data_IF_367940391658
#
_entry.id   IF_367940391658
#
_cell.length_a   1.000
_cell.length_b   1.000
_cell.length_c   1.000
_cell.angle_alpha   90.00
_cell.angle_beta   90.00
_cell.angle_gamma   90.00
#
_symmetry.space_group_name_H-M   'P 1'
#
loop_
_entity.id
_entity.type
_entity.pdbx_description
1 polymer ?
#
# COMPACT_ATOMS: atom_id res chain seq x y z
N UNK A 1 -20.57 6.56 -25.70
CA UNK A 1 -19.27 7.53 -24.16
C UNK A 1 -18.24 7.98 -24.18
N UNK A 2 -17.94 9.00 -24.63
CA UNK A 2 -15.64 9.20 -24.45
C UNK A 2 -15.78 9.58 -23.32
N UNK A 3 -14.71 8.54 -22.92
CA UNK A 3 -13.95 8.75 -21.54
C UNK A 3 -12.97 9.61 -21.83
N UNK A 4 -12.83 11.00 -21.12
CA UNK A 4 -11.72 11.96 -21.39
C UNK A 4 -11.17 12.44 -20.09
N UNK A 5 -9.66 11.57 -19.91
CA UNK A 5 -9.19 11.89 -18.47
C UNK A 5 -8.66 13.37 -18.67
N UNK A 6 -7.48 13.56 -17.86
CA UNK A 6 -7.25 15.29 -17.47
C UNK A 6 -5.81 14.79 -18.13
N UNK A 7 -5.05 15.86 -19.00
CA UNK A 7 -4.17 15.80 -19.76
C UNK A 7 -2.42 15.50 -18.83
N UNK A 8 -2.32 15.49 -17.63
CA UNK A 8 -1.69 15.86 -16.40
C UNK A 8 -2.02 14.52 -15.72
N UNK A 9 -2.64 13.71 -16.28
CA UNK A 9 -3.24 12.53 -15.19
C UNK A 9 -2.20 11.47 -15.02
N UNK A 10 -1.44 11.18 -14.28
CA UNK A 10 -1.04 10.35 -13.79
C UNK A 10 -1.01 8.40 -13.57
N UNK A 11 -0.16 8.20 -14.91
CA UNK A 11 -0.67 6.98 -15.58
C UNK A 11 1.20 6.39 -15.17
N UNK A 12 0.53 5.18 -14.11
CA UNK A 12 1.87 4.51 -13.42
C UNK A 12 1.60 3.39 -12.70
N UNK A 13 2.47 2.40 -12.63
CA UNK A 13 2.34 1.55 -11.63
C UNK A 13 3.63 1.64 -10.44
N UNK A 14 3.11 0.46 -9.61
CA UNK A 14 3.53 0.31 -8.03
C UNK A 14 4.45 -1.24 -7.53
N UNK A 15 5.57 -1.17 -6.98
CA UNK A 15 5.97 -1.72 -6.23
C UNK A 15 6.67 -1.32 -4.77
N UNK A 16 6.51 -2.30 -4.14
CA UNK A 16 7.51 -2.22 -2.93
C UNK A 16 8.91 -3.43 -3.06
N UNK A 17 9.77 -2.02 -1.91
CA UNK A 17 11.52 -1.93 -2.19
C UNK A 17 11.55 -3.97 -1.33
N UNK A 18 10.66 -3.90 -0.37
CA UNK A 18 10.94 -5.60 0.04
C UNK A 18 10.55 -6.45 -0.46
N UNK A 19 9.74 -6.32 -1.54
CA UNK A 19 8.98 -7.33 -2.46
C UNK A 19 9.95 -7.75 -3.79
N UNK A 20 10.80 -6.41 -4.27
CA UNK A 20 11.31 -6.63 -5.46
C UNK A 20 12.76 -6.55 -5.57
N UNK A 21 13.56 -5.59 -4.29
CA UNK A 21 14.76 -5.38 -4.42
C UNK A 21 16.02 -6.55 -4.44
N UNK A 22 15.86 -7.41 -3.50
CA UNK A 22 16.57 -7.86 -3.11
C UNK A 22 18.03 -7.49 -2.44
N UNK A 23 19.02 -8.32 -2.33
CA UNK A 23 20.15 -8.08 -2.03
C UNK A 23 19.85 -7.65 -0.50
N UNK A 24 19.53 -8.63 0.27
CA UNK A 24 18.87 -7.99 1.64
C UNK A 24 20.16 -7.76 2.28
N UNK A 25 21.60 -8.14 2.05
CA UNK A 25 22.70 -8.36 3.08
C UNK A 25 24.17 -7.31 2.61
N UNK A 26 23.48 -6.69 1.16
CA UNK A 26 24.46 -6.06 0.08
C UNK A 26 24.58 -4.81 0.47
N UNK A 27 25.72 -4.15 0.85
CA UNK A 27 26.13 -2.70 0.46
C UNK A 27 26.00 -1.89 1.43
N UNK A 28 25.96 -2.93 3.13
CA UNK A 28 25.48 -2.48 4.15
C UNK A 28 23.81 -2.67 4.43
N UNK A 29 22.90 -2.79 4.05
CA UNK A 29 21.76 -2.58 4.34
C UNK A 29 21.34 -3.53 5.08
N UNK A 30 20.82 -3.39 6.44
CA UNK A 30 20.52 -3.59 8.12
C UNK A 30 19.58 -5.04 7.79
N UNK A 31 18.75 -5.40 8.83
CA UNK A 31 17.93 -6.88 8.45
C UNK A 31 16.28 -6.10 8.67
N UNK A 32 15.96 -6.54 7.95
CA UNK A 32 14.12 -6.12 8.44
C UNK A 32 13.64 -7.16 8.98
N UNK A 33 12.68 -6.63 9.60
CA UNK A 33 11.73 -7.57 10.15
C UNK A 33 11.10 -8.38 9.59
N UNK A 34 11.07 -8.23 8.07
CA UNK A 34 10.55 -9.41 7.28
C UNK A 34 11.97 -10.36 7.41
N UNK A 35 13.13 -10.26 6.79
CA UNK A 35 14.12 -10.34 6.60
C UNK A 35 14.61 -11.48 8.07
N UNK A 36 13.99 -11.24 9.02
CA UNK A 36 15.12 -11.51 10.55
C UNK A 36 13.39 -12.27 10.91
N UNK A 37 12.22 -12.26 10.57
CA UNK A 37 11.31 -13.15 11.21
C UNK A 37 11.21 -14.72 10.08
N UNK A 38 11.58 -14.46 9.04
CA UNK A 38 11.41 -15.66 7.54
C UNK A 38 12.52 -16.18 8.09
N UNK A 39 13.89 -15.83 8.69
CA UNK A 39 14.97 -17.02 9.24
C UNK A 39 14.63 -17.81 10.37
N UNK A 40 13.57 -17.34 11.14
CA UNK A 40 13.31 -18.15 12.37
C UNK A 40 11.82 -18.98 12.23
N UNK A 41 12.31 -20.32 12.21
CA UNK A 41 11.60 -21.56 11.81
C UNK A 41 10.73 -21.65 12.17
N UNK A 42 9.71 -21.02 13.47
CA UNK A 42 9.02 -21.05 14.06
C UNK A 42 8.12 -20.22 13.20
N UNK A 43 8.25 -19.18 12.57
CA UNK A 43 7.83 -17.92 11.59
C UNK A 43 7.98 -18.11 10.56
N UNK A 44 8.75 -18.86 10.01
CA UNK A 44 8.74 -19.14 8.09
C UNK A 44 7.97 -19.91 7.26
N UNK A 45 6.56 -20.58 8.08
CA UNK A 45 5.45 -20.90 7.41
C UNK A 45 4.65 -19.70 6.81
N UNK A 46 4.86 -18.44 7.68
CA UNK A 46 4.31 -17.38 7.13
C UNK A 46 5.02 -16.63 5.52
N UNK A 47 6.10 -16.93 5.19
CA UNK A 47 6.79 -16.67 4.26
C UNK A 47 6.66 -18.10 3.06
N UNK A 48 6.23 -19.09 3.26
CA UNK A 48 6.22 -19.81 2.61
C UNK A 48 7.11 -21.03 2.84
N UNK A 49 8.01 -20.55 3.33
CA UNK A 49 9.70 -20.91 3.62
C UNK A 49 10.53 -20.32 3.16
N UNK A 50 9.64 -19.56 2.18
CA UNK A 50 10.76 -18.76 0.97
C UNK A 50 11.18 -17.42 2.31
N UNK A 51 12.12 -16.84 1.25
CA UNK A 51 13.10 -15.13 1.93
C UNK A 51 13.15 -14.42 0.75
N UNK A 52 13.38 -13.37 0.74
CA UNK A 52 13.38 -12.30 0.26
C UNK A 52 14.90 -11.23 -0.48
N UNK A 53 15.55 -13.16 0.03
CA UNK A 53 17.22 -12.82 -0.30
C UNK A 53 17.57 -12.13 -1.58
N UNK A 54 16.64 -12.83 -2.70
CA UNK A 54 17.08 -11.85 -4.11
C UNK A 54 15.97 -11.51 -4.61
N UNK A 55 14.29 -11.73 -4.36
CA UNK A 55 12.94 -11.37 -4.81
C UNK A 55 13.55 -11.33 -6.57
N UNK A 56 13.01 -10.16 -7.49
CA UNK A 56 13.36 -9.95 -8.83
C UNK A 56 14.31 -9.37 -9.13
N UNK A 57 15.27 -9.28 -7.86
CA UNK A 57 16.81 -8.51 -7.75
C UNK A 57 17.08 -6.98 -8.67
N UNK A 58 15.61 -7.20 -7.87
CA UNK A 58 15.44 -4.71 -8.84
C UNK A 58 16.48 -3.89 -8.32
N UNK A 59 17.37 -4.53 -7.18
CA UNK A 59 18.74 -3.48 -7.00
C UNK A 59 19.91 -3.97 -7.56
N UNK A 60 19.83 -5.31 -8.91
CA UNK A 60 21.02 -5.36 -9.56
C UNK A 60 20.31 -5.11 -11.04
N UNK A 61 19.31 -4.69 -11.14
CA UNK A 61 18.35 -4.18 -12.49
C UNK A 61 17.20 -3.01 -13.01
N UNK A 62 17.45 -2.86 -11.57
CA UNK A 62 16.75 -1.35 -11.72
C UNK A 62 16.94 -0.24 -13.20
N UNK A 63 17.71 -0.14 -13.71
CA UNK A 63 18.05 0.73 -14.86
C UNK A 63 17.45 0.04 -16.02
N UNK A 64 17.45 -1.59 -16.39
CA UNK A 64 17.13 -2.02 -17.32
C UNK A 64 15.17 -1.96 -17.27
N UNK A 65 14.57 -2.07 -15.60
CA UNK A 65 13.53 -2.67 -15.73
C UNK A 65 13.05 -0.65 -15.79
N UNK A 66 13.52 0.32 -15.38
CA UNK A 66 12.73 1.49 -15.15
C UNK A 66 13.25 2.52 -17.07
N UNK A 67 13.98 1.37 -17.81
CA UNK A 67 13.91 1.20 -19.25
C UNK A 67 12.58 1.06 -19.75
N UNK A 68 12.37 -0.30 -19.45
CA UNK A 68 10.84 -1.11 -20.05
C UNK A 68 10.15 0.20 -19.44
N UNK A 69 10.16 -0.02 -18.72
CA UNK A 69 8.74 1.40 -17.84
C UNK A 69 8.31 2.48 -18.97
N UNK A 70 9.57 2.94 -19.04
CA UNK A 70 9.89 4.51 -19.78
C UNK A 70 9.36 3.92 -21.33
N UNK A 71 9.74 2.81 -22.08
CA UNK A 71 9.41 2.40 -23.17
C UNK A 71 7.58 1.81 -23.44
N UNK A 72 7.23 1.58 -22.33
CA UNK A 72 5.80 1.44 -22.12
C UNK A 72 5.05 2.98 -21.74
N UNK A 73 6.17 3.68 -21.97
CA UNK A 73 4.90 5.01 -21.51
C UNK A 73 4.68 5.11 -20.22
N UNK A 74 4.67 4.76 -19.61
CA UNK A 74 4.74 5.00 -17.79
C UNK A 74 4.95 6.35 -17.49
N UNK A 75 4.16 7.14 -16.61
CA UNK A 75 4.19 8.40 -16.18
C UNK A 75 4.97 8.28 -14.94
N UNK A 76 4.62 7.45 -14.21
CA UNK A 76 5.25 7.46 -12.63
C UNK A 76 5.15 6.13 -11.99
N UNK A 77 6.30 6.12 -11.16
CA UNK A 77 6.48 4.85 -10.84
C UNK A 77 5.92 4.83 -9.36
N UNK A 78 5.51 4.49 -8.49
CA UNK A 78 5.62 4.71 -6.88
C UNK A 78 6.01 2.99 -6.51
N UNK A 79 7.01 3.79 -5.50
CA UNK A 79 8.67 2.73 -5.00
C UNK A 79 8.42 2.97 -3.50
N UNK A 80 8.81 2.14 -2.60
CA UNK A 80 9.10 2.22 -1.63
C UNK A 80 10.83 2.47 -1.08
N UNK A 81 11.15 3.34 0.01
CA UNK A 81 12.36 3.25 0.33
C UNK A 81 12.73 1.95 1.51
N UNK A 82 13.85 1.36 0.84
CA UNK A 82 13.84 0.47 2.44
C UNK A 82 14.57 0.91 3.21
N UNK A 83 13.54 1.82 4.68
CA UNK A 83 14.61 1.63 5.59
C UNK A 83 16.05 0.95 6.47
N UNK A 84 15.38 0.11 6.76
CA UNK A 84 17.06 -0.75 7.04
C UNK A 84 18.31 -0.86 6.23
N UNK A 85 17.68 -0.41 4.68
CA UNK A 85 18.97 0.13 3.86
C UNK A 85 19.37 1.35 4.13
N UNK A 86 19.03 2.15 4.81
CA UNK A 86 19.20 3.34 4.62
C UNK A 86 19.92 3.59 6.46
N UNK A 87 18.99 3.07 7.61
CA UNK A 87 19.46 2.84 8.67
C UNK A 87 19.23 1.72 9.12
N UNK A 88 20.52 0.93 8.84
CA UNK A 88 21.13 -0.66 9.40
C UNK A 88 20.93 -0.89 10.61
N UNK A 89 21.84 0.13 11.67
CA UNK A 89 21.80 -0.14 12.61
C UNK A 89 21.14 0.07 14.20
N UNK A 90 20.81 1.46 13.39
CA UNK A 90 20.18 2.88 14.36
C UNK A 90 19.67 3.64 13.92
N UNK A 91 19.11 4.51 14.35
CA UNK A 91 18.25 5.91 14.19
C UNK A 91 19.71 7.12 13.86
N UNK A 92 20.93 7.15 14.22
CA UNK A 92 22.00 7.40 14.24
C UNK A 92 23.17 6.81 13.05
N UNK A 93 23.27 5.94 12.43
CA UNK A 93 24.13 5.52 11.73
C UNK A 93 23.55 5.36 10.28
N UNK A 94 23.39 6.54 9.34
CA UNK A 94 22.84 6.73 7.94
C UNK A 94 24.06 6.12 6.89
N UNK A 95 23.78 4.59 6.33
CA UNK A 95 24.00 4.35 5.38
C UNK A 95 24.43 5.11 3.78
N UNK A 96 25.82 5.32 3.21
CA UNK A 96 25.98 6.49 2.37
C UNK A 96 25.72 5.93 1.37
N UNK A 97 25.79 4.15 1.44
CA UNK A 97 25.77 3.72 0.00
C UNK A 97 24.10 3.31 -0.59
N UNK A 98 23.37 3.05 0.47
CA UNK A 98 21.84 3.39 0.41
C UNK A 98 21.40 4.35 -0.10
N UNK A 99 21.89 5.46 0.38
CA UNK A 99 21.54 6.96 -0.17
C UNK A 99 21.92 7.10 -1.61
N UNK A 100 23.14 6.80 -2.09
CA UNK A 100 23.70 6.81 -3.52
C UNK A 100 23.04 6.08 -4.19
N UNK A 101 22.49 4.60 -4.11
CA UNK A 101 21.28 4.20 -4.91
C UNK A 101 20.23 4.59 -5.08
N UNK A 102 19.17 5.33 -4.22
CA UNK A 102 18.44 5.72 -4.04
C UNK A 102 18.40 6.86 -5.05
N UNK A 103 19.39 7.83 -5.10
CA UNK A 103 20.05 9.10 -5.34
C UNK A 103 20.12 8.76 -6.73
N UNK A 104 20.58 7.52 -7.35
CA UNK A 104 20.83 7.17 -8.28
C UNK A 104 19.46 6.96 -9.64
N UNK A 105 19.12 5.60 -8.55
CA UNK A 105 17.06 5.58 -9.27
C UNK A 105 16.46 6.90 -9.25
N UNK A 106 16.37 7.55 -8.65
CA UNK A 106 15.39 8.90 -9.03
C UNK A 106 15.71 9.75 -9.57
N UNK A 107 17.27 9.58 -9.93
CA UNK A 107 17.84 10.67 -10.72
C UNK A 107 17.14 10.04 -12.20
N UNK A 108 17.63 8.73 -12.34
CA UNK A 108 17.26 8.00 -13.54
C UNK A 108 15.99 8.09 -13.97
N UNK A 109 14.74 7.93 -12.98
CA UNK A 109 13.73 7.72 -13.43
C UNK A 109 13.02 9.45 -13.67
N UNK A 110 13.68 10.02 -13.34
CA UNK A 110 13.63 11.52 -13.76
C UNK A 110 14.18 12.01 -15.50
N UNK A 111 15.53 11.17 -15.40
CA UNK A 111 16.42 11.34 -17.08
C UNK A 111 14.98 10.71 -17.96
N UNK A 112 14.43 9.46 -17.32
CA UNK A 112 13.63 8.67 -18.31
C UNK A 112 12.04 9.12 -18.29
N UNK A 113 11.85 10.12 -17.85
CA UNK A 113 10.86 11.06 -17.52
C UNK A 113 9.44 10.57 -17.07
N UNK A 114 9.70 9.60 -16.02
CA UNK A 114 9.18 9.08 -14.91
C UNK A 114 9.11 9.80 -13.93
N UNK A 115 8.06 10.16 -13.24
CA UNK A 115 7.75 10.97 -12.05
C UNK A 115 7.90 10.02 -10.89
N UNK A 116 8.94 10.11 -9.60
CA UNK A 116 8.84 9.57 -8.39
C UNK A 116 7.96 9.85 -8.05
N UNK A 117 6.99 8.49 -7.18
CA UNK A 117 6.21 9.10 -6.07
C UNK A 117 6.38 8.09 -5.11
N UNK A 118 7.41 8.36 -3.70
CA UNK A 118 8.00 7.16 -2.91
C UNK A 118 7.71 7.29 -1.52
N UNK A 119 7.43 5.95 -1.15
CA UNK A 119 6.97 5.45 0.26
C UNK A 119 7.97 5.64 1.17
N UNK A 120 8.26 6.26 2.29
CA UNK A 120 9.83 5.73 3.02
C UNK A 120 9.04 4.87 3.70
N UNK A 121 7.67 4.06 3.99
CA UNK A 121 7.67 3.01 4.55
C UNK A 121 6.35 1.94 3.96
N UNK A 122 7.41 1.20 3.53
CA UNK A 122 6.32 -0.03 3.22
C UNK A 122 6.27 -1.16 3.92
N UNK A 123 6.19 -1.28 5.12
CA UNK A 123 5.82 -2.58 5.73
C UNK A 123 7.49 -2.95 5.94
N UNK A 124 8.74 -2.60 5.68
CA UNK A 124 10.02 -2.98 6.05
C UNK A 124 10.45 -2.45 7.41
N UNK A 125 9.99 -2.34 8.21
CA UNK A 125 10.81 -2.10 9.98
C UNK A 125 12.14 -2.53 9.82
N UNK A 126 13.35 -1.12 9.92
CA UNK A 126 14.05 -2.29 10.61
C UNK A 126 14.22 -3.07 11.71
N UNK A 127 14.59 -4.52 11.81
CA UNK A 127 14.76 -4.99 13.23
C UNK A 127 14.89 -4.52 14.72
N UNK A 128 16.09 -3.73 14.64
CA UNK A 128 16.45 -2.46 15.83
C UNK A 128 15.27 -1.86 16.00
N UNK A 129 14.22 -1.22 15.17
CA UNK A 129 13.23 -0.64 16.02
C UNK A 129 12.02 -1.54 16.60
N UNK A 130 12.08 -2.82 16.04
CA UNK A 130 11.59 -4.00 16.98
C UNK A 130 12.13 -4.08 18.44
N UNK A 131 13.74 -4.25 18.01
CA UNK A 131 13.87 -4.89 19.21
C UNK A 131 13.87 -3.80 20.40
N UNK A 132 13.65 -2.60 19.87
CA UNK A 132 13.70 -1.36 20.76
C UNK A 132 12.05 -1.08 21.42
N UNK A 133 10.99 -2.27 20.97
CA UNK A 133 9.51 -2.24 20.90
C UNK A 133 8.74 -1.53 20.06
N UNK A 134 9.49 -1.56 19.05
CA UNK A 134 8.27 -1.13 18.05
C UNK A 134 7.43 -0.24 17.68
N UNK A 135 6.61 -0.09 17.31
CA UNK A 135 5.39 1.11 16.82
C UNK A 135 4.82 1.49 18.48
N UNK A 136 4.67 0.72 19.53
CA UNK A 136 4.37 0.86 20.37
C UNK A 136 4.83 1.74 21.59
N UNK A 137 6.51 1.55 21.05
CA UNK A 137 7.39 2.45 21.73
C UNK A 137 7.04 4.15 21.50
N UNK A 138 7.20 4.82 22.03
CA UNK A 138 6.84 6.13 22.14
C UNK A 138 7.89 6.88 20.82
N UNK A 139 8.88 6.19 21.36
CA UNK A 139 9.97 6.92 20.52
C UNK A 139 10.52 6.59 18.74
N UNK A 140 9.48 5.45 18.58
CA UNK A 140 8.87 5.36 17.53
C UNK A 140 8.92 6.87 16.25
N UNK A 141 7.74 6.99 17.13
CA UNK A 141 7.88 8.52 16.36
C UNK A 141 8.25 9.52 16.00
N UNK A 142 9.30 9.95 17.06
CA UNK A 142 11.09 10.15 16.86
C UNK A 142 12.04 9.59 15.55
N UNK A 143 12.09 8.39 15.77
CA UNK A 143 12.81 7.54 14.57
C UNK A 143 12.07 7.43 13.29
N UNK A 144 11.23 7.28 13.16
CA UNK A 144 9.82 7.65 11.94
C UNK A 144 10.55 8.68 11.36
N UNK A 145 10.06 10.08 12.00
CA UNK A 145 10.53 11.78 11.42
C UNK A 145 12.10 11.57 11.40
N UNK A 146 12.90 11.45 12.14
CA UNK A 146 14.13 11.49 11.57
C UNK A 146 14.22 10.85 9.90
N UNK A 147 13.96 9.32 10.29
CA UNK A 147 14.45 8.81 8.62
C UNK A 147 13.13 9.65 7.99
N UNK A 148 12.28 10.05 7.99
CA UNK A 148 11.37 11.11 6.86
C UNK A 148 12.31 11.71 6.69
N UNK A 149 12.71 12.65 7.66
CA UNK A 149 13.47 14.23 7.32
C UNK A 149 14.56 14.08 6.50
N UNK A 150 15.38 12.82 6.52
CA UNK A 150 16.55 12.44 6.44
C UNK A 150 16.14 11.72 4.23
N UNK A 151 15.15 11.46 4.31
CA UNK A 151 14.43 11.23 2.40
C UNK A 151 14.41 11.97 2.14
N UNK A 152 13.66 13.33 2.89
CA UNK A 152 13.19 14.35 1.98
C UNK A 152 14.55 15.35 1.94
N UNK A 153 15.44 15.57 3.34
CA UNK A 153 16.89 16.20 2.52
C UNK A 153 17.54 15.65 1.41
N UNK A 154 17.89 14.26 1.18
CA UNK A 154 18.48 14.05 0.45
C UNK A 154 17.95 13.09 -0.97
N UNK A 155 16.26 13.20 -0.80
CA UNK A 155 16.07 12.81 -2.27
C UNK A 155 14.65 14.17 -2.93
N UNK A 156 14.32 15.36 -1.86
CA UNK A 156 13.10 16.13 -1.90
C UNK A 156 13.45 17.03 -3.09
N UNK A 157 14.50 17.22 -3.96
CA UNK A 157 14.64 17.76 -5.16
C UNK A 157 14.60 16.90 -6.55
N UNK A 158 13.63 15.59 -6.21
CA UNK A 158 14.42 14.74 -7.03
C UNK A 158 12.45 13.78 -7.14
N UNK A 159 11.95 13.76 -6.03
CA UNK A 159 10.98 13.09 -5.73
C UNK A 159 9.49 14.12 -5.58
N UNK A 160 8.57 13.96 -6.17
CA UNK A 160 7.03 14.74 -6.64
C UNK A 160 6.00 14.72 -5.66
N UNK A 161 6.09 12.73 -5.53
CA UNK A 161 5.20 12.69 -4.11
C UNK A 161 5.45 11.47 -3.16
N UNK A 162 5.44 12.22 -1.86
CA UNK A 162 5.72 11.64 -1.35
C UNK A 162 4.12 10.89 -0.20
N UNK A 163 4.33 9.59 0.30
CA UNK A 163 3.28 8.78 1.54
C UNK A 163 3.97 8.88 2.14
N UNK A 164 3.49 8.90 3.41
CA UNK A 164 4.66 8.84 5.04
C UNK A 164 4.24 7.39 5.20
N UNK A 165 3.07 6.42 4.84
CA UNK A 165 2.76 5.15 4.80
C UNK A 165 1.90 4.65 3.73
N UNK A 166 2.32 3.03 3.92
CA UNK A 166 1.02 2.43 2.82
C UNK A 166 0.61 1.68 3.50
N UNK A 167 -0.73 1.11 3.48
CA UNK A 167 -1.22 0.10 4.39
C UNK A 167 -1.54 0.30 6.34
N UNK A 168 -1.08 1.01 6.50
CA UNK A 168 -0.58 1.16 7.81
C UNK A 168 -1.72 0.22 8.74
N UNK A 169 -2.75 -0.44 8.25
CA UNK A 169 -3.72 -1.38 8.86
C UNK A 169 -3.17 -2.38 8.69
N UNK A 170 -2.82 -2.98 7.54
CA UNK A 170 -2.06 -4.34 7.71
C UNK A 170 -0.88 -4.63 8.45
N UNK A 171 -0.06 -3.62 8.45
CA UNK A 171 1.55 -3.48 8.69
C UNK A 171 2.02 -3.32 10.58
N UNK A 172 1.53 -1.91 10.55
CA UNK A 172 1.34 -1.36 12.12
C UNK A 172 -0.19 -2.01 12.88
N UNK A 173 -1.29 -2.30 12.73
CA UNK A 173 -1.95 -2.11 13.78
C UNK A 173 -2.40 -4.24 13.48
N UNK A 174 -2.34 -4.67 12.34
CA UNK A 174 -2.33 -5.93 12.08
C UNK A 174 -0.87 -6.55 12.60
N UNK A 175 0.25 -5.99 12.77
CA UNK A 175 1.17 -6.92 13.46
C UNK A 175 0.84 -6.87 15.19
N UNK A 176 0.27 -6.06 15.59
CA UNK A 176 -0.24 -5.86 17.07
C UNK A 176 -1.57 -6.50 17.21
N UNK A 177 -2.70 -6.21 16.64
CA UNK A 177 -3.84 -6.76 16.26
C UNK A 177 -4.87 -6.63 15.85
N UNK A 178 -5.25 -7.88 14.60
CA UNK A 178 -6.88 -7.65 13.59
C UNK A 178 -7.52 -8.62 13.85
N UNK A 179 -8.27 -8.49 14.51
CA UNK A 179 -9.98 -9.15 14.96
C UNK A 179 -11.00 -9.47 14.09
N UNK A 180 -10.91 -8.66 12.90
CA UNK A 180 -11.88 -8.34 11.81
C UNK A 180 -11.76 -8.93 11.03
N UNK A 181 -10.86 -9.56 10.81
CA UNK A 181 -10.33 -10.56 9.11
C UNK A 181 -9.59 -11.72 9.41
N UNK A 182 -9.52 -12.27 11.20
CA UNK A 182 -8.75 -13.54 11.47
C UNK A 182 -7.34 -13.45 11.01
N UNK A 183 -6.81 -11.65 10.55
CA UNK A 183 -5.55 -12.02 10.87
C UNK A 183 -4.85 -11.30 11.82
N UNK A 184 -5.38 -11.53 13.14
CA UNK A 184 -4.28 -10.99 14.00
C UNK A 184 -3.04 -11.30 14.56
N UNK A 185 -2.18 -10.96 14.42
CA UNK A 185 -0.80 -11.24 14.21
C UNK A 185 -0.05 -11.76 13.10
N UNK A 186 -0.65 -11.26 11.88
CA UNK A 186 -0.44 -12.16 10.51
C UNK A 186 0.69 -11.45 10.01
N UNK A 187 1.75 -10.35 10.66
CA UNK A 187 2.38 -9.47 10.36
C UNK A 187 3.62 -9.41 11.76
N UNK A 188 4.88 -9.07 11.30
CA UNK A 188 5.40 -8.96 12.87
C UNK A 188 5.03 -7.29 13.46
N UNK A 189 5.23 -7.69 14.73
CA UNK A 189 5.86 -8.67 16.12
C UNK A 189 4.81 -9.65 15.87
N UNK A 190 3.82 -10.14 15.36
CA UNK A 190 2.70 -11.47 15.52
C UNK A 190 2.12 -11.37 17.25
N UNK A 191 1.85 -10.03 17.29
CA UNK A 191 1.18 -9.77 18.39
C UNK A 191 -0.41 -10.06 18.69
N UNK A 192 -1.09 -10.62 19.58
CA UNK A 192 -2.69 -10.16 19.78
C UNK A 192 -3.44 -9.38 21.17
N UNK A 193 -2.41 -8.44 21.02
CA UNK A 193 -3.15 -7.07 21.85
C UNK A 193 -3.56 -5.83 21.37
N UNK A 194 -5.42 -5.98 21.30
CA UNK A 194 -5.62 -4.56 20.81
C UNK A 194 -5.40 -3.28 21.73
N UNK A 195 -5.12 -3.56 22.29
CA UNK A 195 -4.40 -1.76 23.33
C UNK A 195 -3.16 -1.46 22.64
N UNK A 196 -2.25 -2.33 22.36
CA UNK A 196 -1.25 -2.00 21.68
C UNK A 196 -1.28 -1.72 19.98
N UNK A 197 -2.60 -2.52 19.69
CA UNK A 197 -2.78 -2.07 17.99
C UNK A 197 -3.13 -0.19 18.10
N UNK A 198 -3.89 -0.12 18.61
CA UNK A 198 -4.49 1.12 19.00
C UNK A 198 -3.41 2.13 19.20
N UNK A 199 -2.46 1.82 20.17
CA UNK A 199 -1.22 2.62 20.25
C UNK A 199 -0.26 2.63 19.57
N UNK A 200 -0.11 1.38 18.69
CA UNK A 200 0.74 1.62 17.34
C UNK A 200 0.04 2.77 16.35
N UNK A 201 -1.41 1.93 15.64
CA UNK A 201 -2.42 3.32 15.34
C UNK A 201 -2.16 4.66 15.56
N UNK A 202 -2.09 4.76 16.82
CA UNK A 202 -1.87 6.02 17.52
C UNK A 202 -0.22 6.83 17.04
N UNK A 203 0.31 6.37 17.54
CA UNK A 203 1.62 6.67 16.81
C UNK A 203 2.21 7.02 15.73
N UNK A 204 1.66 6.05 14.78
CA UNK A 204 1.93 6.48 13.20
C UNK A 204 0.91 7.22 12.66
N UNK A 205 -0.20 7.74 13.27
CA UNK A 205 -0.85 8.93 12.85
C UNK A 205 0.11 10.44 13.62
N UNK A 206 0.69 10.09 14.53
CA UNK A 206 1.07 11.02 15.13
C UNK A 206 2.86 11.51 14.35
N UNK A 207 3.74 10.44 13.91
CA UNK A 207 4.56 10.48 13.00
C UNK A 207 4.44 10.74 11.82
N UNK A 208 2.88 10.94 11.58
CA UNK A 208 2.46 11.09 9.71
C UNK A 208 2.32 12.85 9.71
N UNK A 209 1.45 13.36 10.72
CA UNK A 209 1.58 14.62 10.86
C UNK A 209 3.06 15.53 11.33
N UNK A 210 3.76 14.98 11.71
CA UNK A 210 5.12 15.25 12.26
C UNK A 210 5.84 15.39 10.89
N UNK A 211 5.84 14.15 10.29
CA UNK A 211 6.47 14.61 8.79
C UNK A 211 6.00 15.50 8.22
N UNK A 212 4.50 15.65 8.11
CA UNK A 212 3.85 16.64 6.83
C UNK A 212 4.69 18.03 7.45
N UNK A 213 4.73 18.47 8.44
CA UNK A 213 5.55 19.68 9.46
C UNK A 213 6.83 19.73 8.75
N UNK A 214 7.52 18.73 9.51
CA UNK A 214 9.33 18.41 8.73
C UNK A 214 9.11 19.23 7.03
N UNK A 215 8.28 18.17 6.60
CA UNK A 215 8.46 18.51 5.23
C UNK A 215 8.11 19.62 4.85
N UNK A 216 6.90 20.69 4.95
CA UNK A 216 7.02 22.15 4.93
C UNK A 216 7.79 22.94 5.62
N UNK A 217 8.03 22.59 6.72
CA UNK A 217 9.06 23.56 7.28
C UNK A 217 10.56 23.57 6.43
N UNK A 218 11.51 22.57 5.86
CA UNK A 218 12.19 22.15 5.08
C UNK A 218 11.43 23.09 3.46
N UNK A 219 10.63 23.77 3.58
CA UNK A 219 10.48 23.80 2.47
C UNK A 219 10.52 23.46 0.85
N UNK A 220 10.37 21.50 1.17
CA UNK A 220 9.91 20.83 0.05
C UNK A 220 9.15 20.67 -0.80
N UNK A 221 9.66 20.72 -2.12
CA UNK A 221 8.55 20.94 -3.18
C UNK A 221 8.22 19.84 -3.27
N UNK A 222 6.79 19.77 -4.34
CA UNK A 222 5.92 18.40 -4.25
C UNK A 222 5.21 18.01 -3.38
N UNK A 223 4.45 17.44 -3.11
CA UNK A 223 3.39 16.68 -2.37
C UNK A 223 3.66 15.65 -1.37
N UNK A 224 2.58 15.85 -0.35
CA UNK A 224 2.92 15.05 0.85
C UNK A 224 1.52 14.07 1.03
N UNK A 225 1.20 12.58 1.49
CA UNK A 225 -0.23 12.54 1.83
C UNK A 225 0.49 11.13 2.68
N UNK A 226 -0.66 10.00 2.44
CA UNK A 226 -0.92 8.91 2.77
C UNK A 226 -1.11 7.97 1.84
N UNK A 227 -1.28 6.61 2.42
CA UNK A 227 -1.68 5.00 1.43
C UNK A 227 -2.74 4.36 2.27
N UNK A 228 -3.95 4.00 2.14
CA UNK A 228 -4.55 3.48 3.02
C UNK A 228 -5.33 2.35 1.88
N UNK A 229 -5.01 1.50 2.71
CA UNK A 229 -5.59 -0.28 2.23
C UNK A 229 -7.54 -0.12 1.92
N UNK A 230 -8.21 0.54 1.11
CA UNK A 230 -9.54 0.89 1.01
C UNK A 230 -10.47 0.54 0.42
N UNK A 231 -11.72 0.00 1.68
CA UNK A 231 -12.30 -1.26 1.47
C UNK A 231 -13.93 -0.42 1.24
N UNK A 232 -14.72 -1.09 0.72
CA UNK A 232 -16.05 -0.79 0.31
C UNK A 232 -16.59 -1.76 1.15
N UNK A 233 -17.63 -1.29 2.10
CA UNK A 233 -18.36 -1.93 3.05
C UNK A 233 -20.06 -1.97 2.70
N UNK A 234 -19.87 -3.14 2.48
CA UNK A 234 -21.37 -3.53 2.24
C UNK A 234 -22.19 -4.30 3.19
N UNK A 235 -23.61 -4.12 3.36
CA UNK A 235 -24.29 -4.90 3.89
C UNK A 235 -24.89 -6.43 3.74
N UNK A 236 -24.89 -7.43 4.61
CA UNK A 236 -24.67 -8.92 4.04
C UNK A 236 -25.98 -9.03 3.60
N UNK A 237 -26.97 -8.67 4.46
CA UNK A 237 -28.48 -8.76 3.91
C UNK A 237 -29.06 -7.51 3.65
N UNK A 238 -29.25 -6.81 2.48
CA UNK A 238 -29.82 -5.78 1.79
C UNK A 238 -31.34 -5.60 2.22
N UNK A 239 -31.83 -7.12 2.82
CA UNK A 239 -32.81 -6.41 3.70
C UNK A 239 -33.07 -6.61 5.12
N UNK A 240 -32.11 -6.27 5.72
CA UNK A 240 -31.69 -6.53 6.92
C UNK A 240 -31.17 -5.32 7.55
N UNK A 241 -31.77 -4.30 7.89
CA UNK A 241 -31.43 -2.39 8.21
C UNK A 241 -30.01 -2.56 9.43
N UNK A 242 -30.28 -3.57 10.31
CA UNK A 242 -28.95 -3.61 11.22
C UNK A 242 -27.63 -4.36 10.24
N UNK A 243 -27.83 -4.59 9.01
CA UNK A 243 -26.74 -4.81 8.24
C UNK A 243 -25.97 -3.63 7.57
N UNK A 244 -26.81 -2.78 7.41
CA UNK A 244 -26.33 -1.27 6.92
C UNK A 244 -25.69 -0.70 8.40
N UNK A 245 -26.18 -0.88 9.34
CA UNK A 245 -25.15 -0.07 10.05
C UNK A 245 -24.01 -0.80 11.15
N UNK A 246 -23.92 -1.98 10.75
CA UNK A 246 -22.71 -3.38 10.93
C UNK A 246 -21.83 -2.57 9.67
N UNK A 247 -22.16 -2.40 8.53
CA UNK A 247 -21.29 -2.09 7.39
C UNK A 247 -21.08 -0.82 7.87
N UNK A 248 -21.24 0.10 8.40
CA UNK A 248 -21.08 1.47 9.00
C UNK A 248 -20.01 1.71 9.78
N UNK A 249 -20.45 0.61 10.73
CA UNK A 249 -19.50 0.56 11.99
C UNK A 249 -18.17 -0.45 12.12
N UNK A 250 -18.28 -0.91 10.83
CA UNK A 250 -16.95 -1.81 10.30
C UNK A 250 -16.34 -1.08 9.20
N UNK A 251 -16.86 -0.09 8.50
CA UNK A 251 -15.94 1.57 7.89
C UNK A 251 -15.79 1.99 8.87
N UNK A 252 -15.87 2.50 10.01
CA UNK A 252 -15.46 3.29 10.66
C UNK A 252 -13.76 2.84 11.57
N UNK A 253 -14.27 1.84 11.96
CA UNK A 253 -13.43 0.31 12.67
C UNK A 253 -11.93 0.20 11.57
N UNK A 254 -12.12 -0.52 10.46
CA UNK A 254 -11.87 -0.92 9.37
C UNK A 254 -10.69 0.26 8.53
N UNK A 255 -11.32 1.19 8.04
CA UNK A 255 -10.57 2.51 7.01
C UNK A 255 -10.95 3.56 8.03
N UNK A 256 -12.19 4.04 8.72
CA UNK A 256 -12.35 5.39 9.45
C UNK A 256 -11.40 5.60 10.57
N UNK A 257 -11.10 4.45 11.31
CA UNK A 257 -9.36 4.68 12.23
C UNK A 257 -7.92 5.34 11.86
N UNK A 258 -8.18 5.16 10.46
CA UNK A 258 -6.89 6.02 9.71
C UNK A 258 -7.62 6.85 9.10
N UNK A 259 -8.56 7.46 8.11
CA UNK A 259 -9.03 8.11 7.42
C UNK A 259 -9.48 9.38 8.30
N UNK A 260 -10.22 9.20 9.81
CA UNK A 260 -10.87 10.63 10.30
C UNK A 260 -9.83 10.97 10.99
N UNK A 261 -8.84 10.45 11.43
CA UNK A 261 -7.67 11.52 12.09
C UNK A 261 -6.56 11.77 11.39
N UNK A 262 -6.38 11.11 9.91
CA UNK A 262 -5.65 11.64 9.17
C UNK A 262 -5.99 12.67 8.13
N UNK A 263 -7.53 12.92 8.39
CA UNK A 263 -8.57 13.65 6.89
C UNK A 263 -8.97 15.14 7.82
N UNK A 264 -9.76 14.86 9.23
CA UNK A 264 -10.01 15.34 10.18
C UNK A 264 -9.81 15.37 11.12
N UNK A 265 -8.93 15.03 11.48
CA UNK A 265 -7.98 15.21 12.92
C UNK A 265 -8.49 14.30 14.30
N UNK A 266 -9.55 14.02 14.32
CA UNK A 266 -10.32 12.89 15.30
C UNK A 266 -10.65 11.59 14.95
N UNK A 267 -10.76 10.70 15.78
CA UNK A 267 -11.44 9.37 15.51
C UNK A 267 -12.58 9.12 15.35
N UNK A 268 -13.39 8.15 14.68
CA UNK A 268 -14.43 7.59 14.56
C UNK A 268 -15.32 7.40 15.12
N UNK A 269 -16.88 7.87 15.22
CA UNK A 269 -17.55 7.36 16.45
C UNK A 269 -17.68 5.72 17.07
N UNK A 270 -17.30 4.91 16.50
CA UNK A 270 -17.12 3.39 16.63
C UNK A 270 -15.94 2.73 17.73
N UNK A 271 -14.59 4.19 18.25
CA UNK A 271 -13.66 4.43 18.88
C UNK A 271 -14.25 5.19 20.17
N UNK A 272 -14.96 6.09 20.61
CA UNK A 272 -15.78 6.41 21.74
C UNK A 272 -16.54 4.99 21.99
N UNK A 273 -17.48 4.62 20.95
CA UNK A 273 -18.54 3.66 21.32
C UNK A 273 -17.85 1.91 22.01
N UNK A 274 -16.90 1.39 21.29
CA UNK A 274 -16.40 0.32 21.22
C UNK A 274 -15.37 0.17 22.25
N UNK A 275 -14.03 1.37 21.67
CA UNK A 275 -12.95 0.96 22.18
C UNK A 275 -12.67 1.88 22.93
N UNK A 276 -12.72 2.78 23.67
CA UNK A 276 -12.49 3.91 24.43
C UNK A 276 -11.05 3.48 25.27
N UNK A 277 -11.58 2.35 26.38
CA UNK A 277 -10.43 1.38 26.79
C UNK A 277 -9.66 1.11 26.73
N UNK A 278 -8.97 1.05 25.45
CA UNK A 278 -7.96 0.44 24.51
C UNK A 278 -7.30 1.56 24.01
N UNK A 279 -7.45 2.75 24.20
CA UNK A 279 -6.93 3.52 23.31
C UNK A 279 -6.07 4.68 24.23
N UNK A 280 -4.52 5.21 23.92
CA UNK A 280 -3.78 5.58 25.07
C UNK A 280 -4.37 7.12 25.83
N UNK A 281 -3.98 7.19 26.94
CA UNK A 281 -3.86 8.51 27.17
C UNK A 281 -3.75 9.34 26.40
N UNK A 282 -4.70 11.08 26.43
CA UNK A 282 -4.60 12.01 25.98
C UNK A 282 -4.76 12.26 24.43
N UNK A 283 -5.14 10.95 23.87
CA UNK A 283 -4.91 10.88 22.21
C UNK A 283 -6.00 11.69 21.58
N UNK A 284 -6.74 12.58 22.20
CA UNK A 284 -7.51 13.75 21.78
C UNK A 284 -6.75 14.79 21.37
N UNK A 285 -5.88 14.72 22.56
CA UNK A 285 -5.07 16.49 22.67
C UNK A 285 -4.50 16.29 21.50
N UNK A 286 -3.82 14.85 21.70
CA UNK A 286 -2.19 14.75 20.88
C UNK A 286 -2.70 14.60 19.40
N UNK A 287 -4.23 14.27 18.91
CA UNK A 287 -4.73 14.63 17.59
C UNK A 287 -4.32 16.40 16.76
N UNK A 288 -5.35 17.31 18.43
CA UNK A 288 -5.75 18.71 18.32
C UNK A 288 -4.15 19.55 18.05
N UNK A 289 -3.68 19.28 19.04
CA UNK A 289 -2.06 19.49 18.97
C UNK A 289 -1.06 19.71 17.61
N UNK A 290 -1.34 18.08 17.19
CA UNK A 290 -0.40 17.71 16.01
C UNK A 290 -1.18 17.83 14.61
N UNK A 291 -2.44 17.57 14.59
CA UNK A 291 -2.87 17.64 12.93
C UNK A 291 -2.27 18.69 12.09
N UNK A 292 -1.97 18.44 11.25
CA UNK A 292 -1.81 18.36 9.54
C UNK A 292 -2.20 18.20 8.57
N UNK A 293 -2.93 19.03 7.52
CA UNK A 293 -3.29 18.86 6.19
C UNK A 293 -2.65 18.27 5.37
N UNK A 294 -2.87 16.79 4.98
CA UNK A 294 -1.74 16.32 3.56
C UNK A 294 -2.51 16.80 2.56
N UNK A 295 -1.82 16.76 1.46
CA UNK A 295 -1.84 17.46 -0.26
C UNK A 295 -3.16 16.56 -0.78
N UNK A 296 -2.88 15.04 -0.63
CA UNK A 296 -3.68 14.37 -1.36
C UNK A 296 -3.29 12.21 -0.25
N UNK A 297 -4.42 12.11 -0.65
CA UNK A 297 -4.85 10.38 -0.14
C UNK A 297 -4.89 9.38 -1.35
N UNK A 298 -3.99 8.55 -1.00
CA UNK A 298 -4.08 7.30 -1.92
C UNK A 298 -4.86 6.14 -1.34
N UNK A 299 -5.79 5.69 -2.17
CA UNK A 299 -6.34 4.73 -1.76
C UNK A 299 -5.80 3.00 -2.67
N UNK A 300 -5.57 2.24 -1.92
CA UNK A 300 -5.64 0.92 -2.71
C UNK A 300 -6.82 0.14 -2.56
N UNK A 301 -6.84 -0.75 -3.78
CA UNK A 301 -8.33 -1.12 -4.13
C UNK A 301 -8.73 -2.48 -4.41
N UNK A 302 -8.96 -3.70 -3.84
CA UNK A 302 -8.78 -4.67 -4.58
C UNK A 302 -10.27 -5.31 -4.59
N UNK A 303 -10.81 -5.45 -3.40
CA UNK A 303 -11.83 -6.42 -3.25
C UNK A 303 -13.15 -5.75 -2.15
N UNK A 304 -14.46 -5.81 -2.16
CA UNK A 304 -15.64 -5.38 -1.16
C UNK A 304 -15.09 -6.45 -0.33
N UNK A 305 -15.52 -5.42 1.36
CA UNK A 305 -16.33 -6.29 2.31
C UNK A 305 -17.15 -6.15 2.87
N UNK A 306 -17.97 -7.57 3.16
CA UNK A 306 -19.35 -7.22 3.63
C UNK A 306 -19.52 -8.09 5.19
N UNK A 307 -20.90 -7.28 5.46
CA UNK A 307 -20.65 -7.28 7.32
C UNK A 307 -22.20 -7.29 7.68
N UNK A 308 -22.14 -7.97 8.81
CA UNK A 308 -23.47 -8.91 9.28
C UNK A 308 -23.39 -8.36 11.14
N UNK A 309 -24.76 -7.44 10.88
CA UNK A 309 -24.63 -7.15 12.34
C UNK A 309 -24.60 -8.34 13.67
N UNK A 310 -23.99 -8.12 14.47
CA UNK A 310 -24.55 -8.94 15.59
C UNK A 310 -24.53 -7.77 17.08
N UNK A 311 -25.73 -8.72 18.26
CA UNK A 311 -25.76 -8.06 19.25
C UNK A 311 -24.49 -7.60 19.90
N UNK A 312 -23.36 -7.70 19.97
CA UNK A 312 -22.44 -7.86 20.99
C UNK A 312 -21.52 -6.90 19.91
N UNK A 313 -19.99 -6.06 20.98
CA UNK A 313 -19.67 -4.99 20.88
C UNK A 313 -18.46 -5.50 19.73
N UNK A 314 -18.42 -5.33 18.69
CA UNK A 314 -18.27 -3.82 17.95
C UNK A 314 -19.54 -3.69 17.00
N UNK A 315 -20.60 -4.77 17.39
CA UNK A 315 -21.75 -4.48 16.70
C UNK A 315 -21.84 -5.32 15.23
N UNK A 316 -20.89 -5.93 14.36
CA UNK A 316 -20.76 -6.24 13.08
C UNK A 316 -19.59 -7.43 13.45
N UNK A 317 -19.90 -8.72 12.71
CA UNK A 317 -18.86 -9.06 12.25
C UNK A 317 -18.56 -9.25 10.46
N UNK A 318 -17.26 -10.32 10.08
CA UNK A 318 -16.81 -9.83 8.46
C UNK A 318 -18.29 -11.86 8.41
N UNK A 319 -18.90 -11.01 6.78
CA UNK A 319 -19.59 -12.05 6.37
C UNK A 319 -19.07 -12.37 4.97
N UNK A 320 -19.01 -13.21 4.81
CA UNK A 320 -18.73 -14.27 3.51
C UNK A 320 -19.04 -13.56 2.54
N UNK A 321 -18.96 -13.08 1.31
CA UNK A 321 -19.49 -12.75 0.05
C UNK A 321 -20.76 -13.53 -0.03
N UNK A 322 -22.27 -12.84 -0.10
CA UNK A 322 -23.48 -13.33 -0.39
C UNK A 322 -23.80 -14.03 -1.93
N UNK A 323 -23.19 -13.53 -2.54
CA UNK A 323 -22.92 -13.83 -3.92
C UNK A 323 -21.38 -14.14 -4.50
N UNK A 324 -21.60 -15.23 -5.60
CA UNK A 324 -20.32 -15.75 -6.15
C UNK A 324 -19.66 -14.20 -7.30
N UNK A 325 -19.81 -13.50 -6.73
CA UNK A 325 -19.69 -11.82 -7.47
C UNK A 325 -20.06 -11.72 -8.96
N UNK A 326 -20.24 -10.40 -9.43
CA UNK A 326 -21.12 -10.05 -10.30
C UNK A 326 -19.77 -10.53 -11.75
N UNK A 327 -18.85 -10.92 -11.37
CA UNK A 327 -17.78 -11.59 -12.53
C UNK A 327 -17.14 -12.83 -11.40
N UNK A 328 -18.24 -13.77 -11.34
CA UNK A 328 -17.72 -15.04 -11.03
C UNK A 328 -16.85 -16.02 -12.12
N UNK A 329 -17.17 -15.44 -13.63
CA UNK A 329 -16.17 -16.45 -14.47
C UNK A 329 -15.05 -15.92 -14.91
N UNK A 330 -14.67 -14.43 -13.40
CA UNK A 330 -13.21 -14.61 -13.38
C UNK A 330 -12.49 -14.95 -12.40
N UNK A 331 -13.00 -15.57 -11.58
CA UNK A 331 -12.79 -16.13 -10.08
C UNK A 331 -11.66 -17.15 -10.07
N UNK A 332 -11.56 -17.44 -11.12
CA UNK A 332 -9.99 -18.56 -11.14
C UNK A 332 -8.94 -18.00 -10.73
N UNK A 333 -9.33 -16.67 -9.58
CA UNK A 333 -8.19 -16.00 -9.59
C UNK A 333 -8.28 -16.32 -7.76
N UNK A 334 -7.01 -16.22 -7.39
CA UNK A 334 -6.88 -16.70 -5.80
C UNK A 334 -6.56 -15.50 -4.94
N UNK A 335 -7.35 -15.37 -4.27
CA UNK A 335 -8.08 -14.48 -2.80
C UNK A 335 -8.62 -13.29 -3.38
N UNK A 336 -8.64 -12.83 -4.64
CA UNK A 336 -9.54 -11.39 -5.54
C UNK A 336 -10.67 -11.90 -5.49
N UNK A 337 -11.92 -11.16 -5.60
CA UNK A 337 -13.03 -10.97 -6.33
C UNK A 337 -12.82 -10.26 -7.19
N UNK A 338 -13.00 -10.01 -8.27
CA UNK A 338 -12.99 -9.10 -9.23
C UNK A 338 -14.80 -7.94 -9.34
N UNK A 339 -14.22 -6.99 -8.42
CA UNK A 339 -15.93 -6.43 -8.37
C UNK A 339 -15.05 -4.78 -8.66
N UNK A 340 -15.09 -4.39 -9.80
CA UNK A 340 -14.80 -2.99 -10.76
C UNK A 340 -15.89 -1.73 -9.65
N UNK A 341 -17.35 -2.07 -9.57
CA UNK A 341 -18.00 -0.85 -9.05
C UNK A 341 -17.39 -0.70 -7.77
N UNK A 342 -17.21 -1.34 -6.70
CA UNK A 342 -16.11 -1.18 -5.24
C UNK A 342 -15.32 -0.04 -5.67
N UNK A 343 -14.55 -0.11 -6.29
CA UNK A 343 -13.83 1.11 -6.51
C UNK A 343 -14.48 2.14 -7.13
N UNK A 344 -15.16 2.73 -7.84
CA UNK A 344 -16.20 3.69 -7.59
C UNK A 344 -16.74 3.92 -6.37
N UNK A 345 -17.38 2.83 -5.82
CA UNK A 345 -17.65 3.20 -4.55
C UNK A 345 -17.08 3.81 -3.10
N UNK A 346 -15.91 3.06 -3.20
CA UNK A 346 -15.05 3.64 -2.15
C UNK A 346 -14.63 4.97 -2.54
N UNK A 347 -13.97 5.71 -3.89
CA UNK A 347 -13.71 6.60 -4.13
C UNK A 347 -14.86 7.77 -4.30
N UNK A 348 -16.25 7.55 -4.05
CA UNK A 348 -16.90 8.47 -3.62
C UNK A 348 -17.69 8.42 -2.64
N UNK A 349 -17.44 7.31 -1.77
CA UNK A 349 -16.97 7.39 0.14
C UNK A 349 -16.01 8.21 0.70
N UNK A 350 -14.98 8.15 0.08
CA UNK A 350 -13.96 9.22 0.59
C UNK A 350 -14.22 10.75 0.49
N UNK A 351 -14.78 10.32 -1.17
CA UNK A 351 -14.75 12.03 -1.30
C UNK A 351 -16.05 12.67 -1.08
N UNK A 352 -16.81 12.06 -0.30
CA UNK A 352 -18.49 12.31 0.28
C UNK A 352 -17.88 13.08 1.69
N UNK A 353 -17.21 11.76 2.39
CA UNK A 353 -16.98 11.64 3.69
C UNK A 353 -15.67 13.42 3.91
N UNK A 354 -14.89 13.10 3.46
CA UNK A 354 -13.83 13.54 3.58
C UNK A 354 -13.54 15.07 2.90
N UNK A 355 -14.00 14.86 1.61
CA UNK A 355 -13.59 15.96 0.47
C UNK A 355 -12.00 16.56 0.15
N UNK A 356 -11.01 15.38 0.20
CA UNK A 356 -10.13 15.82 -0.29
C UNK A 356 -10.05 16.11 -1.64
N UNK A 357 -8.62 17.02 -1.30
CA UNK A 357 -7.95 18.13 -2.67
C UNK A 357 -7.81 17.28 -4.00
N UNK A 358 -7.03 15.84 -3.91
CA UNK A 358 -6.37 15.44 -4.80
C UNK A 358 -6.94 13.77 -4.19
N UNK A 359 -7.12 12.53 -4.85
CA UNK A 359 -7.25 11.11 -4.59
C UNK A 359 -6.56 10.51 -5.50
N UNK A 360 -5.57 10.18 -5.30
CA UNK A 360 -4.65 8.68 -6.58
C UNK A 360 -4.78 7.51 -6.03
N UNK A 361 -5.38 6.49 -6.74
CA UNK A 361 -5.51 5.03 -7.14
C UNK A 361 -3.96 4.89 -6.86
N UNK A 362 -3.73 3.89 -5.88
CA UNK A 362 -2.04 3.99 -5.56
C UNK A 362 -1.67 2.69 -5.62
N UNK A 363 -2.89 1.57 -5.54
CA UNK A 363 -2.76 0.12 -6.13
C UNK A 363 -3.99 -0.38 -6.58
N UNK A 364 -3.76 -1.17 -7.72
CA UNK A 364 -4.83 -1.81 -8.12
C UNK A 364 -4.37 -3.06 -9.13
N UNK A 365 -4.72 -4.24 -8.58
CA UNK A 365 -4.18 -5.21 -9.46
C UNK A 365 -5.10 -6.75 -9.17
N UNK A 366 -4.75 -7.51 -10.14
CA UNK A 366 -4.99 -9.03 -9.86
C UNK A 366 -3.82 -10.08 -10.09
N UNK A 367 -3.89 -11.09 -9.43
CA UNK A 367 -2.75 -12.13 -9.62
C UNK A 367 -3.27 -13.55 -9.72
N UNK A 368 -2.53 -13.99 -10.54
CA UNK A 368 -2.66 -15.55 -11.09
C UNK A 368 -1.70 -16.36 -10.66
N UNK A 369 -2.24 -17.86 -10.21
CA UNK A 369 -0.99 -19.03 -9.29
C UNK A 369 -0.33 -19.46 -10.69
N UNK A 370 0.95 -19.06 -9.71
CA UNK A 370 2.00 -19.99 -10.98
C UNK A 370 1.81 -21.36 -10.86
N UNK A 371 2.53 -22.71 -11.79
CA UNK A 371 2.21 -23.91 -11.59
C UNK A 371 2.75 -24.31 -10.57
N UNK A 372 2.43 -24.57 -9.08
CA UNK A 372 3.07 -25.44 -8.36
C UNK A 372 4.57 -26.39 -8.47
N UNK A 373 4.70 -26.87 -9.42
CA UNK A 373 5.36 -27.57 -9.66
C UNK A 373 6.40 -27.02 -10.42
N UNK A 374 6.49 -25.52 -11.09
CA UNK A 374 7.47 -24.86 -11.55
C UNK A 374 7.25 -23.08 -11.15
N UNK A 375 7.06 -23.06 -9.82
CA UNK A 375 6.92 -21.45 -9.19
C UNK A 375 7.91 -20.52 -9.68
N UNK A 376 9.04 -21.21 -9.96
CA UNK A 376 10.04 -19.64 -10.48
C UNK A 376 9.98 -19.26 -11.84
N UNK A 377 9.19 -20.28 -12.98
CA UNK A 377 9.03 -19.74 -14.10
C UNK A 377 7.92 -18.82 -14.11
N UNK A 378 7.33 -18.01 -15.05
CA UNK A 378 5.70 -16.97 -14.87
C UNK A 378 5.19 -17.36 -15.98
N UNK A 379 4.26 -17.76 -15.38
CA UNK A 379 2.65 -17.76 -16.36
C UNK A 379 2.38 -17.07 -17.00
N UNK A 380 1.13 -17.14 -18.12
CA UNK A 380 0.52 -16.32 -18.54
C UNK A 380 0.83 -14.72 -19.15
N UNK A 381 2.03 -15.15 -20.05
CA UNK A 381 2.89 -13.69 -20.87
C UNK A 381 1.20 -13.38 -21.87
N UNK A 382 0.08 -13.98 -21.71
CA UNK A 382 -0.88 -13.86 -22.87
C UNK A 382 -1.51 -13.60 -21.56
N UNK A 383 -1.74 -12.22 -21.00
CA UNK A 383 -2.84 -12.48 -19.91
C UNK A 383 -4.19 -11.36 -20.06
N UNK A 384 -5.05 -11.92 -20.93
CA UNK A 384 -6.18 -11.43 -21.37
C UNK A 384 -7.18 -10.60 -20.09
N UNK A 385 -7.30 -11.63 -19.33
CA UNK A 385 -7.55 -11.36 -18.47
C UNK A 385 -7.33 -10.04 -17.23
N UNK A 386 -6.21 -9.71 -17.61
CA UNK A 386 -5.69 -8.62 -16.66
C UNK A 386 -5.91 -7.39 -17.69
N UNK A 387 -5.97 -7.93 -18.72
CA UNK A 387 -6.61 -6.62 -19.86
C UNK A 387 -7.77 -6.06 -19.42
N UNK A 388 -8.47 -7.30 -18.98
CA UNK A 388 -9.92 -7.12 -18.78
C UNK A 388 -10.09 -6.52 -17.63
N UNK A 389 -9.76 -7.07 -16.52
CA UNK A 389 -9.77 -6.70 -15.01
C UNK A 389 -9.07 -5.14 -14.79
N UNK A 390 -8.22 -4.49 -15.42
CA UNK A 390 -7.70 -2.77 -15.47
C UNK A 390 -8.68 -2.13 -16.17
N UNK A 391 -9.15 -2.84 -17.70
CA UNK A 391 -9.70 -2.25 -18.42
C UNK A 391 -11.21 -1.37 -17.45
N UNK A 392 -11.90 -2.62 -17.38
CA UNK A 392 -13.17 -2.37 -16.04
C UNK A 392 -13.18 -1.41 -14.77
N UNK A 393 -11.81 -1.57 -14.51
CA UNK A 393 -11.68 -0.60 -13.36
C UNK A 393 -11.61 1.03 -13.78
N UNK A 394 -10.30 1.01 -14.69
CA UNK A 394 -10.37 2.52 -15.53
C UNK A 394 -11.43 3.00 -15.95
N UNK A 395 -12.63 2.18 -16.74
CA UNK A 395 -14.00 2.72 -16.79
C UNK A 395 -14.68 3.61 -15.17
N UNK A 396 -14.21 2.77 -14.10
CA UNK A 396 -14.84 3.31 -12.86
C UNK A 396 -14.47 4.65 -11.96
N UNK A 397 -13.02 4.79 -12.25
CA UNK A 397 -12.23 6.08 -12.59
C UNK A 397 -12.90 6.89 -13.31
N UNK A 398 -12.97 6.23 -14.50
CA UNK A 398 -13.15 8.09 -15.46
C UNK A 398 -15.05 8.04 -15.16
N UNK A 399 -15.87 6.89 -14.57
CA UNK A 399 -16.76 7.18 -14.00
C UNK A 399 -16.86 8.48 -12.76
N UNK A 400 -15.90 8.08 -11.87
CA UNK A 400 -15.74 8.64 -11.20
C UNK A 400 -15.36 10.61 -10.75
N UNK A 401 -14.33 10.82 -12.33
CA UNK A 401 -13.85 11.99 -12.78
C UNK A 401 -14.75 12.76 -13.46
N UNK A 402 -15.48 12.15 -14.01
CA UNK A 402 -17.28 12.59 -14.46
C UNK A 402 -18.02 13.09 -13.75
N UNK A 403 -17.75 12.50 -12.24
CA UNK A 403 -18.94 13.19 -11.24
C UNK A 403 -18.38 14.04 -10.42
N UNK A 404 -17.25 14.76 -10.81
CA UNK A 404 -16.08 15.62 -9.89
C UNK A 404 -15.41 15.63 -9.35
N UNK A 405 -15.04 13.57 -8.77
CA UNK A 405 -14.53 13.13 -7.87
C UNK A 405 -12.65 13.40 -8.40
N UNK A 406 -12.00 14.15 -7.48
CA UNK A 406 -10.58 14.65 -7.52
C UNK A 406 -9.84 13.49 -8.16
N UNK A 407 -9.87 12.47 -8.91
CA UNK A 407 -9.04 11.14 -9.24
C UNK A 407 -8.09 11.89 -10.06
N UNK A 408 -6.34 11.89 -9.92
CA UNK A 408 -5.41 12.15 -10.93
C UNK A 408 -4.54 11.10 -10.96
N UNK A 409 -5.01 10.01 -10.81
CA UNK A 409 -3.37 9.23 -11.05
C UNK A 409 -4.15 7.99 -10.53
N UNK A 410 -3.55 6.80 -11.52
CA UNK A 410 -3.85 5.15 -11.28
C UNK A 410 -2.49 4.49 -11.48
N UNK A 411 -2.24 3.82 -10.24
CA UNK A 411 -1.11 2.88 -10.55
C UNK A 411 -1.45 1.03 -10.16
N UNK A 412 -0.76 0.52 -11.35
CA UNK A 412 -1.30 -1.22 -11.07
C UNK A 412 -0.42 -1.73 -9.74
N UNK A 413 -0.88 -2.77 -10.01
CA UNK A 413 -0.29 -3.42 -8.71
C UNK A 413 -0.32 -4.74 -9.47
N UNK A 414 1.49 -5.29 -10.01
CA UNK A 414 2.62 -4.36 -9.68
C UNK A 414 3.53 -4.23 -11.14
N UNK A 415 3.93 -3.56 -11.41
CA UNK A 415 5.32 -3.37 -12.07
C UNK A 415 5.33 -4.60 -12.98
N UNK A 416 6.09 -5.65 -11.68
CA UNK A 416 6.77 -6.75 -11.76
C UNK A 416 6.06 -7.79 -10.89
N UNK A 417 5.88 -9.25 -11.33
CA UNK A 417 6.00 -9.88 -10.31
C UNK A 417 7.04 -10.18 -8.58
N UNK A 418 6.52 -9.93 -7.78
CA UNK A 418 6.89 -9.79 -6.63
C UNK A 418 6.77 -10.82 -5.74
N UNK A 419 7.47 -10.81 -4.75
CA UNK A 419 7.37 -11.09 -3.38
C UNK A 419 5.90 -11.28 -2.86
N UNK A 420 4.91 -11.92 -2.41
CA UNK A 420 3.86 -11.56 -2.11
C UNK A 420 3.82 -12.14 -0.53
N UNK A 421 3.26 -11.38 0.56
CA UNK A 421 3.24 -12.03 1.61
C UNK A 421 2.21 -12.83 1.71
N UNK A 422 3.26 -14.04 2.93
CA UNK A 422 2.06 -14.88 3.24
C UNK A 422 2.30 -16.46 1.87
N UNK A 423 2.47 -15.60 0.45
CA UNK A 423 1.96 -16.93 -0.74
C UNK A 423 3.08 -16.89 -1.07
N UNK A 424 4.25 -16.20 -0.87
CA UNK A 424 5.94 -16.20 -1.46
C UNK A 424 5.95 -15.62 -2.87
N UNK A 425 6.54 -16.58 -3.63
CA UNK A 425 6.58 -16.41 -5.22
C UNK A 425 5.31 -17.19 -5.95
N UNK A 426 4.33 -17.67 -5.33
CA UNK A 426 3.52 -18.41 -6.05
C UNK A 426 2.41 -17.54 -6.59
N UNK A 427 2.66 -16.61 -6.77
CA UNK A 427 1.30 -15.66 -7.81
C UNK A 427 2.84 -14.55 -8.52
N UNK A 428 1.83 -14.44 -9.66
CA UNK A 428 1.98 -13.36 -10.72
C UNK A 428 1.01 -12.46 -10.73
N UNK A 429 1.69 -11.34 -10.19
CA UNK A 429 0.67 -9.50 -10.17
C UNK A 429 1.57 -9.05 -11.28
N UNK A 430 2.64 -9.21 -11.64
CA UNK A 430 3.45 -8.12 -12.58
C UNK A 430 2.38 -8.29 -13.61
N UNK A 431 3.33 -6.66 -14.65
CA UNK A 431 3.14 -6.12 -16.01
C UNK A 431 4.18 -7.25 -16.58
N UNK A 432 5.40 -6.97 -16.07
CA UNK A 432 6.45 -7.42 -16.09
C UNK A 432 6.17 -9.01 -15.76
N UNK A 433 6.35 -9.94 -16.25
CA UNK A 433 6.98 -11.12 -15.85
C UNK A 433 8.20 -11.69 -15.50
N UNK A 434 8.54 -11.69 -14.44
CA UNK A 434 10.03 -12.28 -13.39
C UNK A 434 10.34 -13.98 -13.90
N UNK A 435 10.96 -14.30 -14.56
CA UNK A 435 11.61 -15.99 -14.57
C UNK A 435 12.38 -16.04 -12.90
N UNK A 436 12.41 -16.18 -12.00
CA UNK A 436 13.51 -16.41 -10.73
C UNK A 436 14.55 -17.16 -10.88
N UNK A 437 14.53 -18.20 -11.51
CA UNK A 437 15.54 -18.88 -11.77
C UNK A 437 17.20 -18.31 -12.63
N UNK A 438 16.45 -17.33 -13.57
CA UNK A 438 17.47 -16.83 -15.17
C UNK A 438 17.25 -14.72 -15.15
N UNK A 439 16.45 -14.67 -13.25
CA UNK A 439 15.94 -13.01 -13.60
C UNK A 439 15.54 -12.70 -14.82
N UNK A 440 15.03 -13.53 -16.35
CA UNK A 440 14.82 -12.79 -17.05
C UNK A 440 13.55 -12.10 -16.57
N UNK A 441 13.13 -10.97 -17.97
CA UNK A 441 11.76 -10.06 -17.94
C UNK A 441 10.80 -10.20 -19.24
N UNK A 442 10.32 -10.59 -19.06
CA UNK A 442 9.24 -10.37 -19.88
C UNK A 442 7.72 -9.65 -19.99
N UNK A 443 7.70 -8.65 -20.86
CA UNK A 443 6.45 -7.46 -20.51
C UNK A 443 4.81 -8.97 -21.19
N UNK A 444 4.19 -8.70 -20.52
CA UNK A 444 3.00 -9.47 -20.38
C UNK A 444 2.60 -8.78 -21.61
N UNK A 445 1.50 -9.05 -22.48
CA UNK A 445 0.59 -8.57 -22.68
C UNK A 445 -0.21 -7.56 -22.16
N UNK A 446 -0.40 -7.54 -21.15
CA UNK A 446 -1.37 -6.49 -20.42
C UNK A 446 -0.42 -5.17 -20.81
N UNK A 447 0.60 -5.09 -20.74
CA UNK A 447 1.67 -3.88 -20.50
C UNK A 447 1.61 -3.33 -21.57
N UNK A 448 1.66 -4.56 -22.65
CA UNK A 448 1.67 -4.04 -24.52
C UNK A 448 0.15 -3.49 -24.24
N UNK A 449 -0.88 -3.36 -23.41
CA UNK A 449 -1.92 -3.32 -23.67
C UNK A 449 -2.32 -1.73 -22.78
N UNK A 450 -1.38 -1.97 -21.73
CA UNK A 450 -2.10 -0.23 -21.03
C UNK A 450 -1.04 1.26 -21.77
N UNK A 451 0.45 0.46 -22.45
CA UNK A 451 1.42 1.66 -23.29
C UNK A 451 -0.01 2.17 -24.48
N UNK A 452 -0.28 1.37 -25.12
CA UNK A 452 -1.50 1.70 -26.17
C UNK A 452 -2.59 2.20 -25.76
N UNK A 453 -2.97 2.41 -24.60
CA UNK A 453 -4.11 2.42 -23.66
C UNK A 453 -3.47 4.10 -23.44
N UNK A 454 -2.64 4.04 -22.63
CA UNK A 454 -2.05 5.74 -22.35
C UNK A 454 -1.78 6.30 -23.62
N UNK A 455 -1.20 5.78 -24.58
CA UNK A 455 -1.07 6.72 -26.14
C UNK A 455 -2.54 7.40 -26.40
N UNK A 456 -3.49 6.24 -26.49
CA UNK A 456 -4.67 7.16 -26.67
C UNK A 456 -5.38 7.82 -26.21
N UNK A 457 -5.36 7.98 -24.91
CA UNK A 457 -5.85 9.11 -23.62
C UNK A 457 -4.85 10.46 -23.56
N UNK A 458 -3.94 10.29 -23.83
CA UNK A 458 -2.67 11.35 -23.66
C UNK A 458 -2.90 11.88 -24.92
N UNK A 459 -3.33 11.71 -25.97
CA UNK A 459 -3.48 12.53 -27.54
C UNK A 459 -4.42 13.64 -27.57
#
# INVERSE_FOLDING_TARGET
MYFSFPKDFLWGSACSAYQIEGAWNEDGKGMSCHDYYARLPEYAHHWQNGRMDTCADFYHHWKEDIDMMAEHNLKTFRFSIAWPRLFPNGPEELNQKGVDYYNALFSYMNEKGIVPFIDPYHWDLPQWVLDRGGAINPEFIDWFVSYAVTCFKEFGDKVTYWSTTNEPNCSIFGGYYDKCDDVAGRFPPFEKDLAKGFLANHHMILAHYRCIKAFREMGCKGKIGAVIDSVPMYPYDLSDKRDYEAAEWKFQYYDGKWFDPMLLGKYPEIIYKCFLDYMPECFEEDLEKNYQKMDFIGVNYYLPHYARYIPEAPYFEVAPDPEEGLHADWQEYYCMKVYPEGLYDILNEVNERYHPDEILITENGISFMRDPNNPNVPTRINDIERIKYMRAHIMMIARAINRGIPVTGYYTWSIMDTYEHQLGFTLDFGLIAVNYDTMERTPRDSFRWYKQFIEGVTK
#
